data_IF_371972629025
#
_entry.id   IF_371972629025
#
_cell.length_a   1.000
_cell.length_b   1.000
_cell.length_c   1.000
_cell.angle_alpha   90.00
_cell.angle_beta   90.00
_cell.angle_gamma   90.00
#
_symmetry.space_group_name_H-M   'P 1'
#
loop_
_entity.id
_entity.type
_entity.pdbx_description
1 polymer ?
#
# COMPACT_ATOMS: atom_id res chain seq x y z
N UNK A 1 20.73 6.86 7.72
CA UNK A 1 19.90 6.13 8.03
C UNK A 1 18.46 5.72 7.85
N UNK A 2 17.90 4.73 7.31
CA UNK A 2 16.50 5.08 7.18
C UNK A 2 15.74 4.53 8.39
N UNK A 3 14.62 5.37 8.11
CA UNK A 3 13.83 5.13 9.88
C UNK A 3 12.46 4.61 9.77
N UNK A 4 11.94 3.85 9.64
CA UNK A 4 10.82 3.42 9.27
C UNK A 4 10.22 2.88 7.97
N UNK A 5 10.87 2.20 7.32
CA UNK A 5 10.66 1.91 5.85
C UNK A 5 9.17 1.15 5.37
N UNK A 6 8.35 1.89 4.68
CA UNK A 6 6.80 1.63 4.70
C UNK A 6 7.06 1.04 3.15
N UNK A 7 7.56 1.43 2.18
CA UNK A 7 7.49 1.16 0.40
C UNK A 7 8.60 1.19 -0.07
N UNK A 8 9.20 0.25 -1.00
CA UNK A 8 10.46 0.36 -2.01
C UNK A 8 10.05 -0.23 -2.93
N UNK A 9 10.71 0.19 -4.22
CA UNK A 9 10.75 -0.38 -5.85
C UNK A 9 12.00 0.42 -5.95
N UNK A 10 11.85 -0.41 -7.55
CA UNK A 10 13.56 -0.27 -8.09
C UNK A 10 13.29 0.30 -9.69
N UNK A 11 14.26 0.93 -10.36
CA UNK A 11 13.97 1.24 -11.53
C UNK A 11 14.77 0.53 -11.93
N UNK A 12 15.01 0.41 -13.61
CA UNK A 12 15.47 -0.46 -14.42
C UNK A 12 17.09 -0.38 -14.52
N UNK A 13 17.70 0.54 -13.12
CA UNK A 13 19.17 0.73 -13.22
C UNK A 13 19.25 0.21 -11.91
N UNK A 14 19.18 -0.18 -11.18
CA UNK A 14 18.87 -0.80 -9.76
C UNK A 14 19.31 0.29 -8.80
N UNK A 15 18.44 1.77 -9.46
CA UNK A 15 18.02 2.53 -8.01
C UNK A 15 17.15 2.43 -7.16
N UNK A 16 17.56 2.31 -5.84
CA UNK A 16 16.62 1.91 -4.95
C UNK A 16 15.59 3.27 -4.32
N UNK A 17 14.17 3.50 -4.86
CA UNK A 17 13.49 4.49 -3.99
C UNK A 17 12.69 3.90 -2.57
N UNK A 18 12.77 4.28 -1.68
CA UNK A 18 12.48 3.54 -0.15
C UNK A 18 11.35 4.99 0.20
N UNK A 19 10.12 4.26 0.73
CA UNK A 19 9.28 5.35 1.43
C UNK A 19 9.73 5.42 3.40
N UNK A 20 10.14 6.82 3.81
CA UNK A 20 10.07 6.61 5.13
C UNK A 20 8.76 7.42 5.84
N UNK A 21 7.74 6.70 6.76
CA UNK A 21 7.24 7.48 7.43
C UNK A 21 7.97 7.93 8.74
N UNK A 22 7.93 9.14 8.79
CA UNK A 22 6.97 10.17 10.33
C UNK A 22 6.08 10.43 10.76
N UNK A 23 4.68 9.75 9.94
CA UNK A 23 4.01 10.32 10.13
C UNK A 23 2.67 9.46 10.79
N UNK A 24 3.23 8.18 10.74
CA UNK A 24 2.74 6.57 11.25
C UNK A 24 2.76 6.99 13.00
N UNK A 25 1.88 6.73 13.77
CA UNK A 25 1.63 6.68 14.99
C UNK A 25 2.12 8.18 15.81
N UNK A 26 2.24 8.95 15.25
CA UNK A 26 2.04 10.56 15.52
C UNK A 26 1.36 11.66 14.73
N UNK A 27 0.68 11.65 14.15
CA UNK A 27 -0.11 12.83 13.02
C UNK A 27 -1.21 11.89 12.12
N UNK A 28 -1.04 10.89 11.77
CA UNK A 28 -1.68 9.58 11.06
C UNK A 28 -3.06 9.61 12.08
N UNK A 29 -3.91 9.57 11.63
CA UNK A 29 -5.33 9.88 12.63
C UNK A 29 -5.92 8.68 12.57
N UNK A 30 -6.64 7.92 13.45
CA UNK A 30 -7.30 6.69 14.03
C UNK A 30 -8.27 6.97 14.67
N UNK A 31 -9.31 7.29 14.05
CA UNK A 31 -11.31 7.20 14.96
C UNK A 31 -11.21 6.24 15.97
N UNK A 32 -10.59 5.03 16.10
CA UNK A 32 -10.52 4.07 17.33
C UNK A 32 -10.24 5.00 19.01
N UNK A 33 -9.58 5.73 18.59
CA UNK A 33 -9.59 6.63 20.02
C UNK A 33 -10.10 8.14 19.96
N UNK A 34 -11.16 8.81 19.00
CA UNK A 34 -11.83 9.41 18.95
C UNK A 34 -13.72 9.26 18.62
N UNK A 35 -14.21 8.12 19.65
CA UNK A 35 -15.55 7.64 19.27
C UNK A 35 -16.42 8.50 19.12
N UNK A 36 -16.61 9.86 19.50
CA UNK A 36 -17.30 10.55 19.66
C UNK A 36 -17.42 11.14 17.85
N UNK A 37 -15.76 10.95 17.41
CA UNK A 37 -15.82 11.07 15.97
C UNK A 37 -16.51 10.33 14.77
N UNK A 38 -16.86 9.25 15.26
CA UNK A 38 -17.30 8.11 14.16
C UNK A 38 -18.47 8.47 13.59
N UNK A 39 -19.70 9.13 13.99
CA UNK A 39 -20.92 9.53 12.85
C UNK A 39 -20.45 10.81 12.13
N UNK A 40 -19.80 11.52 12.60
CA UNK A 40 -18.97 12.75 11.73
C UNK A 40 -18.09 12.14 10.68
N UNK A 41 -17.21 11.23 11.03
CA UNK A 41 -16.44 10.56 9.94
C UNK A 41 -17.17 9.54 9.08
N UNK A 42 -18.15 9.05 9.56
CA UNK A 42 -19.12 8.02 8.25
C UNK A 42 -19.94 8.67 7.56
N UNK A 43 -20.27 10.11 7.94
CA UNK A 43 -21.00 11.14 6.84
C UNK A 43 -20.15 11.78 5.75
N UNK A 44 -18.87 11.61 6.03
CA UNK A 44 -18.08 12.25 5.34
C UNK A 44 -17.59 11.50 3.88
N UNK A 45 -18.37 12.89 2.74
CA UNK A 45 -18.00 11.82 1.42
C UNK A 45 -17.24 12.19 0.58
N UNK A 46 -16.83 13.62 1.03
CA UNK A 46 -15.13 13.84 0.33
C UNK A 46 -13.82 14.31 0.94
N UNK A 47 -12.85 14.53 0.29
CA UNK A 47 -12.29 15.05 1.35
C UNK A 47 -12.09 16.44 1.69
N UNK A 48 -12.99 17.47 1.35
CA UNK A 48 -13.56 18.83 1.69
C UNK A 48 -14.38 18.29 2.98
N UNK A 49 -15.04 16.97 3.31
CA UNK A 49 -15.96 17.01 4.28
C UNK A 49 -14.74 16.31 5.57
N UNK A 50 -13.83 15.33 5.18
CA UNK A 50 -12.40 15.09 6.26
C UNK A 50 -11.77 16.22 6.85
N UNK A 51 -11.41 17.23 5.71
CA UNK A 51 -10.60 18.27 6.08
C UNK A 51 -11.34 18.86 7.10
N UNK A 52 -12.97 19.51 6.76
CA UNK A 52 -13.74 19.72 7.84
C UNK A 52 -13.43 19.26 8.90
N UNK A 53 -13.80 18.24 9.20
CA UNK A 53 -13.85 17.55 10.53
C UNK A 53 -12.66 17.61 11.48
N UNK A 54 -11.66 17.22 10.99
CA UNK A 54 -10.00 17.85 11.31
C UNK A 54 -10.19 18.95 11.83
N UNK A 55 -10.31 19.88 11.01
CA UNK A 55 -10.41 21.54 11.44
C UNK A 55 -11.56 21.88 12.54
N UNK A 56 -12.68 21.42 12.49
CA UNK A 56 -13.64 21.33 13.18
C UNK A 56 -13.18 20.77 14.61
N UNK A 57 -13.09 19.50 15.11
CA UNK A 57 -12.57 18.85 16.07
C UNK A 57 -11.26 19.22 17.06
N UNK A 58 -9.94 19.65 16.17
CA UNK A 58 -9.36 19.76 16.40
C UNK A 58 -8.84 21.91 16.26
N UNK A 59 -10.16 22.05 16.38
CA UNK A 59 -10.00 23.83 16.06
C UNK A 59 -9.04 24.33 16.86
N UNK A 60 -8.12 26.07 17.20
CA UNK A 60 -7.42 26.01 17.91
C UNK A 60 -8.49 26.65 19.77
N UNK A 61 -9.81 26.99 19.11
CA UNK A 61 -10.70 26.88 20.21
C UNK A 61 -11.02 25.97 21.20
N UNK A 62 -10.01 24.70 20.85
CA UNK A 62 -10.38 23.69 21.70
C UNK A 62 -9.24 23.01 22.09
N UNK A 63 -8.03 23.58 21.76
CA UNK A 63 -6.42 23.51 22.72
C UNK A 63 -6.63 22.86 23.57
N UNK A 64 -6.94 23.51 24.87
CA UNK A 64 -7.29 23.02 25.84
C UNK A 64 -7.68 21.84 26.17
N UNK A 65 -8.84 21.38 25.19
CA UNK A 65 -9.41 20.08 25.31
C UNK A 65 -8.18 18.68 24.32
N UNK A 66 -7.98 19.46 23.65
CA UNK A 66 -7.24 18.45 23.07
C UNK A 66 -5.57 18.35 23.12
N UNK A 67 -5.51 19.01 23.98
CA UNK A 67 -3.87 18.94 24.93
C UNK A 67 -3.74 17.86 25.57
N UNK A 68 -4.61 16.89 25.86
CA UNK A 68 -4.28 15.79 26.41
C UNK A 68 -4.24 14.34 25.43
N UNK A 69 -4.32 14.63 24.11
CA UNK A 69 -3.50 13.78 23.06
C UNK A 69 -2.90 14.29 21.86
N UNK A 70 -3.13 15.38 21.94
CA UNK A 70 -2.45 16.28 20.17
C UNK A 70 -1.21 16.91 21.29
N UNK A 71 -0.22 16.22 20.53
CA UNK A 71 1.08 17.37 21.29
C UNK A 71 1.01 18.41 20.60
N UNK A 72 1.65 20.02 20.89
CA UNK A 72 2.04 21.04 20.35
C UNK A 72 3.28 20.88 19.68
N UNK A 73 3.66 20.13 18.23
CA UNK A 73 4.48 19.81 17.05
C UNK A 73 5.20 21.33 17.14
N UNK A 74 4.20 22.06 15.86
CA UNK A 74 4.99 23.22 15.48
C UNK A 74 5.13 24.03 16.69
N UNK A 75 4.85 24.03 17.63
CA UNK A 75 5.55 24.66 18.75
C UNK A 75 4.86 26.20 18.81
N UNK A 76 3.49 26.78 18.68
CA UNK A 76 2.97 27.79 18.13
C UNK A 76 2.20 28.28 19.67
N UNK A 77 1.95 27.27 20.44
CA UNK A 77 1.56 27.23 22.18
C UNK A 77 0.33 26.67 21.96
N UNK A 78 -0.62 26.11 20.81
CA UNK A 78 -1.80 25.85 20.51
C UNK A 78 -1.82 24.38 20.26
N UNK A 79 -2.56 23.42 20.49
CA UNK A 79 -2.79 21.84 20.52
C UNK A 79 -4.06 21.69 19.58
N UNK A 80 -3.86 21.83 17.72
CA UNK A 80 -4.70 21.53 16.85
C UNK A 80 -4.17 21.26 15.81
N UNK A 81 -5.43 21.48 14.63
CA UNK A 81 -5.02 20.74 13.34
C UNK A 81 -3.80 21.25 12.79
N UNK A 82 -3.11 22.36 12.81
CA UNK A 82 -2.01 22.68 12.51
C UNK A 82 -0.67 22.05 12.71
N UNK A 83 -0.36 20.89 13.96
CA UNK A 83 0.08 20.38 14.51
C UNK A 83 0.44 19.01 13.81
N UNK A 84 -0.35 18.90 12.88
CA UNK A 84 -0.79 17.74 12.40
C UNK A 84 0.47 17.94 10.79
N UNK A 85 0.39 19.09 10.52
CA UNK A 85 1.14 19.92 9.66
C UNK A 85 2.83 19.58 9.88
N UNK A 86 3.23 19.81 10.97
CA UNK A 86 4.31 19.63 11.35
C UNK A 86 5.58 18.52 11.12
N UNK A 87 4.71 17.49 10.78
CA UNK A 87 5.68 16.26 10.36
C UNK A 87 5.28 15.81 9.14
N UNK A 88 6.87 15.80 8.63
CA UNK A 88 6.62 15.66 7.12
C UNK A 88 7.32 13.87 6.86
N UNK A 89 6.55 13.64 5.52
CA UNK A 89 6.93 12.28 4.81
C UNK A 89 8.59 12.53 3.71
N UNK A 90 8.92 11.16 3.73
CA UNK A 90 10.32 11.58 2.06
C UNK A 90 10.26 10.04 1.85
N UNK A 91 10.82 10.27 0.64
CA UNK A 91 11.16 9.34 -0.40
C UNK A 91 12.82 9.32 -0.53
N UNK A 92 13.16 8.46 -0.33
CA UNK A 92 15.00 8.38 -0.70
C UNK A 92 15.26 7.62 -1.36
N UNK A 93 16.32 7.80 -2.27
CA UNK A 93 16.85 7.77 -3.46
C UNK A 93 18.36 6.84 -2.96
N UNK A 94 18.03 5.34 -2.76
CA UNK A 94 19.81 4.85 -2.62
C UNK A 94 20.23 4.25 -3.82
N UNK A 95 21.20 4.25 -4.08
CA UNK A 95 22.06 3.67 -5.10
C UNK A 95 23.65 2.59 -4.82
N UNK A 96 24.11 1.75 -5.25
CA UNK A 96 25.03 0.84 -5.16
C UNK A 96 25.94 1.16 -6.59
N UNK A 97 26.94 1.88 -5.97
CA UNK A 97 27.68 2.94 -7.74
C UNK A 97 28.83 1.42 -7.70
N UNK A 98 29.54 1.12 -6.84
CA UNK A 98 30.69 -0.58 -7.32
C UNK A 98 29.79 -1.69 -7.26
N UNK A 99 28.97 -1.93 -6.94
CA UNK A 99 27.79 -3.44 -6.77
C UNK A 99 29.17 -3.98 -5.35
N UNK A 100 29.25 -3.11 -4.35
CA UNK A 100 29.57 -4.05 -2.86
C UNK A 100 28.65 -4.68 -2.02
N UNK A 101 26.97 -4.30 -2.27
CA UNK A 101 26.17 -4.55 -2.05
C UNK A 101 25.72 -3.67 -0.85
N UNK A 102 26.22 -2.29 -1.04
CA UNK A 102 26.28 -1.09 0.16
C UNK A 102 25.95 -0.22 -0.30
N UNK A 103 25.09 0.67 -0.11
CA UNK A 103 24.64 1.80 -0.97
C UNK A 103 25.76 2.87 -0.33
N UNK A 104 26.43 3.39 -1.69
CA UNK A 104 27.48 4.72 -1.99
C UNK A 104 26.37 5.53 -1.67
N UNK A 105 25.53 5.78 -2.35
CA UNK A 105 24.55 7.00 -2.42
C UNK A 105 23.09 7.01 -1.60
N UNK A 106 23.12 7.48 -0.41
CA UNK A 106 21.95 7.92 0.22
C UNK A 106 21.19 9.61 0.25
N UNK A 107 20.20 9.66 -0.84
CA UNK A 107 19.75 10.96 -0.67
C UNK A 107 17.92 11.00 -0.48
N UNK A 108 17.48 12.59 -0.04
CA UNK A 108 16.41 12.72 -0.12
C UNK A 108 15.99 12.92 -1.44
N UNK A 109 15.37 12.12 -2.02
CA UNK A 109 14.54 12.22 -3.42
C UNK A 109 12.73 13.09 -3.25
N UNK A 110 12.68 13.03 -2.66
CA UNK A 110 10.86 14.18 -2.41
C UNK A 110 11.11 13.74 -0.75
N UNK A 111 10.42 15.47 -0.28
CA UNK A 111 9.92 15.60 1.19
C UNK A 111 9.12 16.54 0.73
N UNK A 112 7.98 16.23 1.79
CA UNK A 112 7.19 17.66 2.46
C UNK A 112 5.39 16.14 2.65
N UNK A 113 4.52 16.36 2.38
CA UNK A 113 3.46 15.84 1.94
C UNK A 113 2.78 15.83 3.40
N UNK A 114 2.61 17.24 4.05
CA UNK A 114 2.32 17.05 5.15
C UNK A 114 1.03 18.27 5.61
N UNK A 115 0.31 18.09 4.46
CA UNK A 115 -1.16 18.47 4.99
C UNK A 115 -1.77 17.93 5.91
N UNK A 116 -2.24 18.55 6.70
CA UNK A 116 -3.31 18.20 8.22
C UNK A 116 -4.39 17.02 8.13
N UNK A 117 -4.14 16.40 6.78
CA UNK A 117 -5.16 14.87 6.03
C UNK A 117 -4.01 14.06 5.72
N UNK A 118 -3.41 14.03 5.37
CA UNK A 118 -2.05 13.25 5.06
C UNK A 118 -2.23 12.76 5.73
N UNK A 119 -2.41 10.80 5.22
CA UNK A 119 -2.06 10.00 5.89
C UNK A 119 -0.02 9.81 6.41
N UNK A 120 -0.01 8.12 5.76
CA UNK A 120 1.39 7.60 5.28
C UNK A 120 1.78 7.61 3.95
N UNK A 121 2.60 7.57 4.01
CA UNK A 121 2.86 7.77 2.41
C UNK A 121 3.45 5.91 2.30
N UNK A 122 2.80 5.31 1.28
CA UNK A 122 2.58 3.80 1.67
C UNK A 122 2.90 3.27 0.00
N UNK A 123 3.18 4.11 -1.07
CA UNK A 123 3.69 3.16 -2.20
C UNK A 123 4.92 4.11 -3.31
N UNK A 124 5.33 3.76 -3.68
CA UNK A 124 6.59 4.45 -4.54
C UNK A 124 6.49 3.25 -5.79
N UNK A 125 7.03 4.27 -7.17
CA UNK A 125 6.75 3.25 -8.09
C UNK A 125 7.48 4.11 -9.40
N UNK A 126 8.99 3.98 -9.74
CA UNK A 126 9.57 4.85 -10.61
C UNK A 126 9.20 3.90 -11.68
N UNK A 127 8.97 5.00 -13.31
CA UNK A 127 8.74 4.11 -14.43
C UNK A 127 8.97 5.56 -15.21
N UNK A 128 9.93 5.19 -16.61
CA UNK A 128 10.27 5.61 -17.10
C UNK A 128 10.86 7.33 -17.00
N UNK A 129 11.60 7.63 -15.74
CA UNK A 129 11.89 9.04 -15.37
C UNK A 129 11.07 9.52 -14.63
N UNK A 130 9.84 9.19 -14.71
CA UNK A 130 8.93 9.51 -13.49
C UNK A 130 9.03 9.15 -12.42
N UNK A 131 8.96 9.50 -11.12
CA UNK A 131 8.33 8.25 -10.02
C UNK A 131 7.20 8.70 -9.39
N UNK A 132 6.35 7.69 -9.30
CA UNK A 132 5.06 7.48 -8.74
C UNK A 132 4.61 7.71 -6.83
N UNK A 133 4.44 7.80 -6.47
CA UNK A 133 4.02 8.18 -4.98
C UNK A 133 2.78 7.83 -4.57
N UNK A 134 1.80 7.54 -3.51
CA UNK A 134 0.78 7.36 -2.55
C UNK A 134 0.93 7.75 -1.47
N UNK A 135 0.12 8.70 -1.38
CA UNK A 135 -0.13 9.11 0.52
C UNK A 135 -1.39 9.97 0.17
N UNK A 136 -2.58 9.42 0.73
CA UNK A 136 -3.99 10.11 1.31
C UNK A 136 -3.62 11.85 0.96
N UNK A 137 -4.42 12.75 0.32
CA UNK A 137 -5.61 12.24 0.07
C UNK A 137 -5.13 12.07 -1.58
N UNK A 138 -3.53 11.96 -2.00
CA UNK A 138 -3.11 12.48 -3.38
C UNK A 138 -2.43 11.00 -4.04
N UNK A 139 -3.03 10.60 -5.37
CA UNK A 139 -1.68 10.13 -5.82
C UNK A 139 -0.42 11.18 -6.31
N UNK A 140 1.18 11.34 -6.25
CA UNK A 140 1.70 12.51 -6.70
C UNK A 140 2.57 11.62 -8.22
N UNK A 141 3.03 12.49 -9.13
CA UNK A 141 3.83 12.47 -9.58
C UNK A 141 5.23 12.93 -9.87
N UNK A 142 6.56 12.40 -9.43
CA UNK A 142 7.72 13.40 -9.19
C UNK A 142 8.29 13.11 -10.50
N UNK A 143 9.66 14.16 -10.47
CA UNK A 143 10.86 13.82 -11.72
C UNK A 143 11.79 14.84 -11.44
N UNK A 144 12.81 14.76 -11.35
CA UNK A 144 14.23 14.57 -11.21
C UNK A 144 14.73 15.33 -12.40
N UNK A 145 14.45 16.70 -12.98
CA UNK A 145 14.79 17.49 -14.60
C UNK A 145 16.40 17.49 -14.36
N UNK A 146 16.78 17.93 -13.86
CA UNK A 146 18.09 18.00 -13.86
C UNK A 146 19.32 16.72 -13.12
N UNK A 147 18.62 15.28 -13.26
CA UNK A 147 19.40 14.14 -12.83
C UNK A 147 20.28 14.89 -11.69
N UNK A 148 20.01 15.37 -10.72
CA UNK A 148 20.67 15.27 -9.28
C UNK A 148 20.49 14.44 -8.02
N UNK A 149 19.32 13.54 -8.35
CA UNK A 149 18.51 13.29 -7.37
C UNK A 149 17.77 13.29 -6.57
N UNK A 150 17.24 14.35 -6.88
CA UNK A 150 16.20 15.26 -6.04
C UNK A 150 14.95 15.90 -6.96
N UNK A 151 13.21 15.31 -6.69
CA UNK A 151 12.22 15.91 -7.92
C UNK A 151 11.98 17.25 -7.34
N UNK A 152 12.45 17.73 -8.85
CA UNK A 152 12.30 19.33 -8.75
C UNK A 152 10.89 19.64 -9.06
N UNK A 153 10.46 18.58 -9.80
CA UNK A 153 8.69 18.63 -9.82
C UNK A 153 7.64 18.22 -9.04
N UNK A 154 7.10 18.65 -8.43
CA UNK A 154 6.18 17.15 -7.58
C UNK A 154 4.47 17.81 -7.96
N UNK A 155 4.24 16.79 -8.70
CA UNK A 155 2.65 17.29 -9.25
C UNK A 155 1.63 15.85 -8.45
N UNK A 156 0.22 16.99 -8.35
CA UNK A 156 -0.66 16.01 -7.57
C UNK A 156 -1.44 15.23 -8.98
N UNK A 157 -1.34 13.72 -9.48
CA UNK A 157 -1.83 13.39 -10.41
C UNK A 157 -3.48 13.01 -10.40
N UNK A 158 -3.35 12.61 -9.45
CA UNK A 158 -5.07 12.54 -8.72
C UNK A 158 -5.22 12.94 -7.39
N UNK A 159 -6.64 13.40 -6.82
CA UNK A 159 -6.75 13.77 -5.46
C UNK A 159 -8.38 13.24 -5.09
N UNK A 160 -8.40 12.94 -3.88
CA UNK A 160 -9.62 12.21 -3.65
C UNK A 160 -9.35 11.27 -2.90
N UNK A 161 -8.43 10.69 -2.51
CA UNK A 161 -8.47 9.46 -1.53
C UNK A 161 -8.57 10.00 -0.33
N UNK A 162 -9.03 8.81 0.39
CA UNK A 162 -8.72 9.28 2.40
C UNK A 162 -9.91 9.91 2.51
N UNK A 163 -11.75 9.43 2.50
CA UNK A 163 -12.63 10.55 2.34
C UNK A 163 -13.03 10.43 4.29
N UNK A 164 -12.27 9.46 4.52
CA UNK A 164 -12.55 8.67 6.13
C UNK A 164 -11.05 9.10 6.77
N UNK A 165 -10.95 8.77 8.21
CA UNK A 165 -10.28 9.11 8.93
C UNK A 165 -10.27 7.70 9.92
N UNK A 166 -10.77 6.73 9.27
CA UNK A 166 -11.07 5.62 10.10
C UNK A 166 -10.13 4.72 10.66
N UNK A 167 -9.23 4.27 10.09
CA UNK A 167 -7.77 3.51 10.60
C UNK A 167 -6.62 4.48 10.07
N UNK A 168 -5.72 4.44 10.91
CA UNK A 168 -4.50 4.61 10.32
C UNK A 168 -3.45 3.40 9.48
N UNK A 169 -3.12 3.77 8.52
CA UNK A 169 -2.44 2.80 7.43
C UNK A 169 -3.73 2.12 6.97
N UNK A 170 -4.60 2.70 6.38
CA UNK A 170 -5.58 2.06 5.65
C UNK A 170 -5.64 2.94 4.29
N UNK A 171 -4.06 3.21 3.99
CA UNK A 171 -3.41 4.49 3.05
C UNK A 171 -4.07 4.48 1.70
N UNK A 172 -2.98 4.85 0.47
CA UNK A 172 -3.18 4.17 -0.87
C UNK A 172 -1.68 3.59 -0.98
N UNK A 173 -2.33 2.63 -1.21
CA UNK A 173 -0.98 1.18 -1.71
C UNK A 173 -0.87 0.88 -3.38
N UNK A 174 0.13 -0.16 -3.04
CA UNK A 174 -0.10 -1.13 -4.38
C UNK A 174 0.27 -0.34 -5.57
N UNK A 175 1.13 0.46 -5.85
CA UNK A 175 1.14 0.94 -7.24
C UNK A 175 2.62 -0.38 -7.79
N UNK A 176 1.56 -0.45 -9.13
CA UNK A 176 2.20 -1.73 -9.94
C UNK A 176 1.73 -1.29 -11.64
N UNK A 177 2.69 -2.42 -12.36
CA UNK A 177 2.47 -2.07 -13.98
C UNK A 177 1.79 -3.06 -13.96
N UNK A 178 0.09 -3.22 -15.04
CA UNK A 178 -0.35 -4.33 -15.07
C UNK A 178 0.10 -4.53 -16.80
N UNK A 179 0.12 -6.66 -17.08
CA UNK A 179 0.36 -6.94 -18.17
C UNK A 179 -0.58 -6.13 -19.27
N UNK A 180 -1.87 -5.22 -19.05
CA UNK A 180 -2.00 -4.59 -19.95
C UNK A 180 -1.41 -3.24 -20.08
N UNK A 181 -0.26 -2.48 -19.77
CA UNK A 181 0.65 -1.82 -19.42
C UNK A 181 0.40 -0.33 -18.89
N UNK A 182 -0.75 -0.58 -17.81
CA UNK A 182 -1.48 0.14 -17.11
C UNK A 182 -0.93 0.46 -15.60
N UNK A 183 -0.69 1.46 -15.35
CA UNK A 183 -0.46 1.48 -13.83
C UNK A 183 -1.95 1.17 -12.86
N UNK A 184 -1.45 0.19 -12.16
CA UNK A 184 -2.48 -0.27 -10.94
C UNK A 184 -1.98 0.34 -9.80
N UNK A 185 -3.23 0.65 -8.44
CA UNK A 185 -2.94 1.12 -7.43
C UNK A 185 -4.42 0.50 -6.54
N UNK A 186 -3.87 0.74 -5.13
CA UNK A 186 -4.81 -0.04 -4.05
C UNK A 186 -5.39 1.37 -3.48
N UNK A 187 -6.47 1.18 -2.92
CA UNK A 187 -6.75 2.03 -1.55
C UNK A 187 -7.65 1.37 -0.92
N UNK A 188 -7.32 1.91 0.41
CA UNK A 188 -8.03 1.02 2.03
C UNK A 188 -9.39 1.89 1.64
N UNK A 189 -10.07 1.27 2.77
CA UNK A 189 -11.61 1.44 3.16
C UNK A 189 -11.79 3.15 3.39
N UNK A 190 -10.97 3.47 4.10
CA UNK A 190 -11.03 4.96 3.97
C UNK A 190 -11.35 6.05 2.71
N UNK A 191 -11.81 4.88 1.70
CA UNK A 191 -12.88 4.94 0.61
C UNK A 191 -12.07 6.10 -0.49
N UNK A 192 -12.81 6.29 -1.32
CA UNK A 192 -12.26 7.79 -2.63
C UNK A 192 -13.92 8.18 -3.34
N UNK A 193 -13.42 9.67 -3.32
CA UNK A 193 -14.22 10.44 -4.35
C UNK A 193 -13.52 11.08 -5.15
N UNK A 194 -12.84 10.83 -6.35
CA UNK A 194 -11.78 11.38 -7.18
C UNK A 194 -12.93 11.72 -8.78
N UNK A 195 -12.35 12.75 -9.02
CA UNK A 195 -12.93 13.07 -10.61
C UNK A 195 -11.67 12.70 -11.36
N UNK A 196 -12.13 11.91 -12.76
CA UNK A 196 -11.34 11.81 -13.75
C UNK A 196 -10.95 13.10 -14.39
N UNK A 197 -9.68 12.87 -15.21
CA UNK A 197 -9.31 13.63 -16.19
C UNK A 197 -10.56 14.18 -17.38
N UNK A 198 -11.68 13.27 -17.28
CA UNK A 198 -12.53 13.43 -18.63
C UNK A 198 -13.87 13.70 -17.74
N UNK A 199 -13.18 14.05 -16.53
CA UNK A 199 -14.98 14.81 -15.64
C UNK A 199 -15.69 13.80 -14.92
N UNK A 200 -15.31 12.42 -15.10
CA UNK A 200 -16.11 11.32 -14.50
C UNK A 200 -16.12 11.51 -12.88
N UNK A 201 -17.56 11.35 -12.52
CA UNK A 201 -16.70 10.97 -10.76
C UNK A 201 -16.72 9.56 -10.25
N UNK A 202 -15.41 8.92 -10.06
CA UNK A 202 -15.60 7.81 -8.75
C UNK A 202 -15.81 8.31 -7.79
N UNK A 203 -17.07 7.31 -7.13
CA UNK A 203 -17.19 7.42 -5.70
C UNK A 203 -17.37 6.55 -4.91
N UNK A 204 -16.69 5.91 -4.31
CA UNK A 204 -16.77 4.49 -3.37
C UNK A 204 -16.21 5.26 -1.74
N UNK A 205 -16.91 5.99 -0.97
CA UNK A 205 -16.32 5.90 0.32
C UNK A 205 -16.16 5.06 1.16
N UNK A 206 -16.95 4.41 0.98
CA UNK A 206 -17.38 3.37 2.16
C UNK A 206 -16.63 1.69 1.86
N UNK A 207 -15.89 1.93 1.27
CA UNK A 207 -15.07 0.99 0.90
C UNK A 207 -13.25 0.90 0.14
N UNK A 208 -12.61 -0.10 -0.07
CA UNK A 208 -11.60 -0.12 -0.53
C UNK A 208 -11.79 -0.86 -1.81
N UNK A 209 -10.51 -0.40 -2.51
CA UNK A 209 -10.64 -1.02 -4.62
C UNK A 209 -9.06 -1.07 -5.05
N UNK A 210 -9.31 -1.48 -6.17
CA UNK A 210 -8.30 -1.05 -7.03
C UNK A 210 -8.39 -0.44 -7.99
N UNK A 211 -7.95 0.37 -8.59
CA UNK A 211 -7.83 1.13 -9.89
C UNK A 211 -6.98 1.48 -11.06
N UNK A 212 -7.05 1.68 -12.00
CA UNK A 212 -6.23 1.88 -13.12
C UNK A 212 -6.15 2.53 -14.07
N UNK A 213 -5.20 3.30 -14.51
CA UNK A 213 -5.07 4.32 -15.36
C UNK A 213 -4.00 4.27 -16.53
N UNK A 214 -4.19 5.35 -17.35
CA UNK A 214 -3.03 4.99 -18.41
C UNK A 214 -1.68 6.22 -17.56
N UNK A 215 -0.57 6.26 -18.53
CA UNK A 215 0.15 6.84 -18.02
C UNK A 215 0.26 8.14 -17.98
N UNK A 216 -0.31 8.75 -18.68
CA UNK A 216 -0.77 10.15 -18.32
C UNK A 216 -2.12 10.72 -17.33
N UNK A 217 -2.37 10.11 -16.69
CA UNK A 217 -3.94 9.60 -16.17
C UNK A 217 -4.96 9.98 -16.73
N UNK A 218 -4.69 9.57 -18.28
CA UNK A 218 -6.29 9.36 -18.95
C UNK A 218 -6.92 7.75 -18.17
N UNK A 219 -7.92 8.06 -18.98
CA UNK A 219 -9.03 6.32 -18.91
C UNK A 219 -8.72 6.15 -17.15
N UNK A 220 -9.16 6.46 -16.43
CA UNK A 220 -8.93 6.38 -14.50
C UNK A 220 -10.22 5.88 -14.56
N UNK A 221 -10.17 4.36 -13.95
CA UNK A 221 -11.46 3.71 -13.59
C UNK A 221 -11.13 3.04 -12.65
N UNK A 222 -12.14 2.16 -11.85
CA UNK A 222 -12.42 1.37 -11.05
C UNK A 222 -12.24 -0.14 -11.24
N UNK A 223 -11.18 -1.18 -11.33
CA UNK A 223 -10.97 -1.89 -11.35
C UNK A 223 -11.81 -2.86 -10.79
N UNK A 224 -11.53 -3.15 -9.02
CA UNK A 224 -12.60 -4.36 -8.01
C UNK A 224 -12.76 -3.04 -6.93
N UNK A 225 -13.88 -3.03 -6.17
CA UNK A 225 -14.17 -2.63 -4.95
C UNK A 225 -14.49 -3.85 -4.04
N UNK A 226 -15.20 -3.69 -2.93
CA UNK A 226 -15.52 -4.00 -1.77
C UNK A 226 -13.90 -5.03 -0.82
N UNK A 227 -13.22 -4.12 -1.25
CA UNK A 227 -11.55 -4.62 -0.29
C UNK A 227 -11.44 -3.55 0.93
N UNK A 228 -10.73 -4.47 2.18
CA UNK A 228 -10.60 -3.63 3.31
C UNK A 228 -8.91 -2.42 3.24
N UNK A 229 -8.46 -3.75 3.05
CA UNK A 229 -7.12 -3.00 3.21
C UNK A 229 -5.69 -3.37 2.63
N UNK A 230 -5.78 -3.58 0.60
CA UNK A 230 -5.28 -4.58 0.34
C UNK A 230 -3.55 -2.90 0.16
N UNK A 231 -2.84 -4.09 0.07
CA UNK A 231 -1.71 -3.12 0.61
C UNK A 231 -0.54 -3.47 -0.60
N UNK A 232 -0.62 -4.58 -1.30
CA UNK A 232 0.03 -4.49 -2.34
C UNK A 232 -0.59 -5.18 -3.70
N UNK A 233 0.02 -5.46 -4.46
CA UNK A 233 -0.92 -5.69 -5.66
C UNK A 233 0.52 -6.90 -6.79
N UNK A 234 -0.17 -8.04 -7.06
CA UNK A 234 0.76 -8.76 -7.78
C UNK A 234 -0.03 -9.22 -9.09
N UNK A 235 0.50 -9.65 -10.01
CA UNK A 235 0.13 -10.48 -11.36
C UNK A 235 1.68 -11.44 -11.44
N UNK A 236 0.16 -12.40 -11.60
CA UNK A 236 1.29 -13.83 -12.06
C UNK A 236 1.72 -13.60 -13.72
N UNK A 237 2.57 -14.63 -14.08
CA UNK A 237 2.91 -15.13 -15.44
C UNK A 237 1.79 -14.92 -16.44
N UNK A 238 0.35 -15.14 -16.23
CA UNK A 238 -0.67 -15.17 -17.20
C UNK A 238 -1.62 -13.59 -17.24
N UNK A 239 -1.02 -12.75 -16.13
CA UNK A 239 -2.09 -11.55 -15.69
C UNK A 239 -3.18 -11.53 -14.73
N UNK A 240 -3.13 -13.05 -14.12
CA UNK A 240 -4.58 -12.76 -12.77
C UNK A 240 -3.59 -11.97 -12.37
N UNK A 241 -4.43 -10.94 -11.10
CA UNK A 241 -4.22 -9.89 -10.32
C UNK A 241 -5.01 -10.71 -8.89
N UNK A 242 -3.50 -10.88 -8.06
CA UNK A 242 -3.94 -11.47 -6.30
C UNK A 242 -3.09 -10.03 -5.77
N UNK A 243 -3.76 -10.48 -4.52
CA UNK A 243 -3.16 -9.39 -2.95
C UNK A 243 -3.81 -10.03 -2.00
N UNK A 244 -3.49 -9.98 -0.88
CA UNK A 244 -3.30 -9.86 0.18
C UNK A 244 -4.31 -8.67 0.99
N UNK A 245 -5.67 -9.05 1.82
CA UNK A 245 -6.53 -8.36 1.94
C UNK A 245 -6.64 -8.19 3.80
N UNK A 246 -6.45 -7.14 4.46
CA UNK A 246 -6.89 -7.30 5.64
C UNK A 246 -8.06 -8.10 6.83
N UNK A 247 -8.18 -8.40 7.62
CA UNK A 247 -9.21 -8.77 8.46
C UNK A 247 -9.69 -7.33 9.19
N UNK A 248 -11.49 -7.91 9.59
CA UNK A 248 -12.16 -6.21 10.59
C UNK A 248 -11.52 -6.53 11.44
N UNK A 249 -10.80 -6.91 12.15
CA UNK A 249 -10.22 -6.60 13.49
C UNK A 249 -11.17 -7.60 14.18
N UNK A 250 -11.47 -8.67 13.90
CA UNK A 250 -12.68 -9.71 14.23
C UNK A 250 -11.81 -11.22 14.36
N UNK A 251 -12.03 -11.73 15.98
CA UNK A 251 -11.26 -12.69 16.61
C UNK A 251 -11.24 -13.77 15.80
N UNK A 252 -12.12 -14.34 14.93
CA UNK A 252 -12.34 -15.48 14.29
C UNK A 252 -12.40 -15.34 12.71
N UNK A 253 -11.80 -13.98 12.49
CA UNK A 253 -11.70 -13.85 10.77
C UNK A 253 -9.82 -13.50 10.76
N UNK A 254 -9.69 -13.81 9.46
CA UNK A 254 -8.29 -13.74 8.84
C UNK A 254 -7.98 -12.97 7.65
N UNK A 255 -6.88 -12.91 7.63
CA UNK A 255 -6.32 -12.20 6.43
C UNK A 255 -6.54 -12.84 5.42
N UNK A 256 -6.98 -12.14 4.38
CA UNK A 256 -7.73 -13.16 2.73
C UNK A 256 -6.85 -12.89 1.74
N UNK A 257 -6.40 -13.96 1.64
CA UNK A 257 -6.04 -13.97 0.27
C UNK A 257 -6.77 -14.11 -1.32
N UNK A 258 -6.55 -13.06 -1.52
CA UNK A 258 -7.82 -12.47 -2.73
C UNK A 258 -7.47 -12.56 -4.19
N UNK A 259 -8.06 -13.28 -5.19
CA UNK A 259 -8.22 -13.46 -6.54
C UNK A 259 -9.03 -11.87 -7.35
N UNK A 260 -8.47 -11.30 -7.78
CA UNK A 260 -8.60 -9.74 -7.99
C UNK A 260 -9.19 -9.50 -9.43
N UNK A 261 -10.46 -9.58 -10.00
CA UNK A 261 -11.13 -9.49 -11.29
C UNK A 261 -11.64 -8.43 -11.37
N UNK A 262 -11.50 -8.26 -12.96
CA UNK A 262 -12.68 -6.19 -13.49
C UNK A 262 -13.88 -6.77 -13.04
N UNK A 263 -13.93 -5.81 -12.20
CA UNK A 263 -15.85 -5.26 -12.19
C UNK A 263 -15.69 -6.38 -10.72
N UNK A 264 -15.30 -6.83 -10.04
CA UNK A 264 -15.73 -8.21 -8.52
C UNK A 264 -15.60 -7.15 -7.82
N UNK A 265 -16.69 -7.50 -6.75
CA UNK A 265 -16.90 -7.07 -5.08
C UNK A 265 -16.21 -7.86 -4.52
N UNK A 266 -15.18 -7.38 -3.56
CA UNK A 266 -15.02 -8.78 -2.40
C UNK A 266 -16.03 -8.66 -0.98
N UNK A 267 -17.21 -7.35 -1.24
CA UNK A 267 -18.12 -7.17 -0.16
C UNK A 267 -17.78 -6.33 0.77
N UNK A 268 -16.26 -6.40 1.22
CA UNK A 268 -15.91 -5.63 2.33
C UNK A 268 -16.99 -3.83 2.32
N UNK A 269 -17.30 -3.23 3.21
CA UNK A 269 -17.89 -1.70 4.03
C UNK A 269 -17.68 -1.19 5.22
N UNK A 270 -17.31 -0.05 5.12
CA UNK A 270 -16.48 0.33 6.57
C UNK A 270 -17.28 0.12 7.84
N UNK A 271 -18.36 0.85 7.11
CA UNK A 271 -19.59 0.87 8.69
C UNK A 271 -20.21 -0.26 8.96
N UNK A 272 -19.37 -1.30 8.57
CA UNK A 272 -19.53 -3.05 9.20
C UNK A 272 -18.56 -2.83 10.55
N UNK A 273 -17.90 -2.14 10.72
CA UNK A 273 -16.92 -2.19 11.72
C UNK A 273 -17.50 -1.56 12.78
N UNK A 274 -18.34 -0.48 12.59
CA UNK A 274 -19.36 -0.17 13.42
C UNK A 274 -20.62 -0.53 14.14
N UNK A 275 -21.02 -1.27 13.41
CA UNK A 275 -21.96 -1.85 13.91
C UNK A 275 -22.21 -2.87 15.21
N UNK A 276 -22.94 -2.72 16.14
CA UNK A 276 -22.96 -3.21 17.10
C UNK A 276 -22.18 -3.38 18.29
N UNK A 277 -22.16 -2.61 19.04
CA UNK A 277 -21.18 -2.92 20.43
C UNK A 277 -20.05 -2.24 20.28
N UNK A 278 -19.81 -1.29 19.79
CA UNK A 278 -18.70 -0.43 19.91
C UNK A 278 -16.95 -1.05 19.62
N UNK A 279 -16.04 -0.48 19.43
CA UNK A 279 -14.90 -1.29 19.03
C UNK A 279 -14.60 -2.50 20.63
N UNK A 280 -14.17 -3.56 19.75
CA UNK A 280 -14.02 -4.81 20.73
C UNK A 280 -14.11 -4.73 21.90
N UNK A 281 -12.78 -3.89 22.89
CA UNK A 281 -12.02 -3.96 23.93
C UNK A 281 -12.90 -2.86 24.53
N UNK A 282 -14.23 -3.00 24.57
CA UNK A 282 -15.07 -1.81 25.97
C UNK A 282 -16.87 -3.02 25.64
N UNK A 283 -17.22 -3.49 24.65
CA UNK A 283 -18.13 -4.01 24.92
C UNK A 283 -18.02 -5.58 25.31
N UNK A 284 -18.76 -5.70 26.09
CA UNK A 284 -19.20 -7.34 26.71
C UNK A 284 -20.14 -8.12 25.44
N UNK A 285 -21.06 -7.24 24.31
CA UNK A 285 -21.88 -7.58 22.83
C UNK A 285 -20.46 -7.82 22.05
N UNK A 286 -21.19 -9.21 21.41
CA UNK A 286 -19.98 -9.77 20.49
C UNK A 286 -20.56 -9.00 19.30
N UNK A 287 -19.77 -8.37 18.58
CA UNK A 287 -19.83 -7.61 17.07
C UNK A 287 -20.80 -8.47 16.45
N UNK A 288 -21.21 -7.83 15.24
CA UNK A 288 -22.00 -8.61 14.41
C UNK A 288 -21.25 -7.74 13.59
N UNK A 289 -20.63 -8.76 12.54
CA UNK A 289 -20.21 -8.38 11.15
C UNK A 289 -21.10 -8.90 10.00
N UNK A 290 -21.80 -8.52 8.84
CA UNK A 290 -22.52 -9.38 8.13
C UNK A 290 -21.83 -9.97 6.87
N UNK A 291 -20.59 -9.42 6.96
CA UNK A 291 -19.53 -10.48 6.39
C UNK A 291 -19.42 -12.15 6.97
N UNK A 292 -18.90 -11.61 8.11
CA UNK A 292 -18.58 -13.14 8.75
C UNK A 292 -19.94 -14.03 9.23
N UNK A 293 -21.02 -13.07 10.09
CA UNK A 293 -21.54 -13.82 10.30
C UNK A 293 -22.80 -14.75 9.06
N UNK A 294 -22.96 -13.94 8.35
CA UNK A 294 -23.75 -14.57 7.37
C UNK A 294 -22.68 -14.99 6.02
N UNK A 295 -21.44 -14.94 6.04
CA UNK A 295 -20.91 -15.81 5.42
C UNK A 295 -20.83 -15.71 3.81
N UNK A 296 -20.74 -14.19 3.34
CA UNK A 296 -21.18 -13.72 2.18
C UNK A 296 -20.89 -14.05 1.16
N UNK A 297 -19.51 -14.41 1.13
CA UNK A 297 -18.56 -15.31 0.33
C UNK A 297 -18.92 -16.80 0.10
N UNK A 298 -19.94 -17.17 0.63
CA UNK A 298 -20.51 -18.70 0.22
C UNK A 298 -21.98 -18.92 -0.36
N UNK A 299 -22.40 -19.80 -0.90
CA UNK A 299 -23.15 -19.85 -1.68
C UNK A 299 -24.25 -20.31 -0.68
N UNK A 300 -25.82 -19.88 -0.21
CA UNK A 300 -26.31 -20.86 0.62
C UNK A 300 -27.27 -21.95 0.46
N UNK A 301 -27.53 -22.14 -1.10
CA UNK A 301 -27.88 -23.41 -1.58
C UNK A 301 -27.13 -24.02 -3.16
N UNK A 302 -27.44 -24.97 -3.22
CA UNK A 302 -26.78 -26.05 -4.39
C UNK A 302 -27.37 -24.48 -5.78
N UNK A 303 -26.40 -24.28 -6.64
CA UNK A 303 -26.98 -23.71 -7.72
C UNK A 303 -26.47 -22.44 -7.59
N UNK A 304 -26.65 -21.44 -6.19
CA UNK A 304 -26.26 -20.47 -6.22
C UNK A 304 -25.26 -19.73 -6.76
N UNK A 305 -24.64 -18.40 -7.16
CA UNK A 305 -23.94 -17.85 -7.45
C UNK A 305 -23.39 -17.53 -5.85
N UNK A 306 -22.01 -17.43 -5.67
CA UNK A 306 -21.80 -16.83 -4.61
C UNK A 306 -22.05 -15.71 -4.83
N UNK A 307 -22.49 -14.63 -3.84
CA UNK A 307 -22.80 -12.86 -4.01
C UNK A 307 -21.43 -11.89 -4.26
N UNK A 308 -20.74 -12.34 -3.66
CA UNK A 308 -18.81 -11.61 -3.64
C UNK A 308 -17.80 -12.75 -3.96
N UNK A 309 -16.58 -11.85 -4.59
CA UNK A 309 -15.83 -12.80 -4.66
C UNK A 309 -15.25 -13.30 -3.38
N UNK A 310 -15.29 -14.87 -3.02
CA UNK A 310 -14.33 -15.35 -1.86
C UNK A 310 -12.78 -15.15 -2.00
N UNK A 311 -12.54 -15.44 -0.73
CA UNK A 311 -11.06 -15.52 -0.65
C UNK A 311 -10.57 -17.29 -1.27
N UNK A 312 -9.77 -17.33 -1.33
CA UNK A 312 -8.79 -18.70 -1.97
C UNK A 312 -8.31 -19.19 -0.50
N UNK A 313 -7.82 -18.11 -0.01
CA UNK A 313 -7.27 -19.19 1.77
C UNK A 313 -7.02 -17.45 2.52
N UNK A 314 -6.64 -17.95 3.74
CA UNK A 314 -6.35 -17.08 4.58
C UNK A 314 -4.81 -17.37 5.68
N UNK A 315 -4.62 -15.98 5.94
CA UNK A 315 -3.37 -15.96 6.82
C UNK A 315 -3.43 -15.58 8.12
N UNK A 316 -2.50 -15.70 8.23
CA UNK A 316 -2.49 -15.17 10.08
C UNK A 316 -2.76 -13.54 11.03
N UNK A 317 -1.80 -13.14 9.79
CA UNK A 317 -2.13 -11.44 10.62
C UNK A 317 -1.39 -9.95 9.33
N UNK A 318 -2.11 -9.24 9.42
CA UNK A 318 -1.54 -7.73 9.02
C UNK A 318 -0.51 -8.03 7.57
N UNK A 319 -0.80 -7.99 6.29
CA UNK A 319 0.03 -8.39 5.52
C UNK A 319 0.60 -6.87 5.19
N UNK A 320 1.78 -6.93 4.62
CA UNK A 320 2.80 -6.10 4.22
C UNK A 320 2.82 -6.24 2.89
N UNK A 321 4.38 -5.82 2.28
CA UNK A 321 4.65 -5.96 0.96
C UNK A 321 4.08 -7.74 0.15
N UNK A 322 4.23 -7.73 -1.16
CA UNK A 322 3.41 -8.75 -1.56
C UNK A 322 4.22 -8.86 -3.11
N UNK A 323 4.49 -9.69 -3.53
CA UNK A 323 5.31 -9.30 -5.23
C UNK A 323 5.13 -10.85 -5.49
N UNK A 324 5.04 -10.99 -6.75
CA UNK A 324 5.31 -12.04 -7.73
C UNK A 324 6.67 -12.12 -8.39
N UNK A 325 7.82 -13.92 -8.52
CA UNK A 325 8.61 -13.71 -8.79
C UNK A 325 9.11 -13.15 -10.48
N UNK A 326 9.87 -12.45 -10.63
CA UNK A 326 9.64 -11.80 -12.06
C UNK A 326 9.98 -13.34 -13.01
N UNK A 327 10.56 -14.67 -12.20
CA UNK A 327 11.03 -15.76 -12.93
C UNK A 327 12.55 -15.33 -13.10
N UNK A 328 12.94 -14.45 -12.93
CA UNK A 328 14.96 -14.21 -12.95
C UNK A 328 15.29 -13.92 -11.47
N UNK A 329 14.62 -13.83 -10.78
CA UNK A 329 14.92 -14.02 -9.53
C UNK A 329 14.80 -14.98 -8.01
N UNK A 330 16.05 -15.46 -6.96
CA UNK A 330 16.37 -16.55 -6.23
C UNK A 330 16.83 -17.15 -7.72
N UNK A 331 16.01 -18.58 -7.05
CA UNK A 331 16.56 -19.89 -7.92
C UNK A 331 15.32 -20.65 -8.21
N UNK A 332 15.20 -21.21 -8.93
CA UNK A 332 14.44 -22.10 -10.03
C UNK A 332 13.26 -22.86 -8.96
N UNK A 333 13.55 -23.17 -7.77
CA UNK A 333 12.68 -23.50 -6.79
C UNK A 333 11.42 -22.43 -6.67
N UNK A 334 11.94 -21.07 -6.86
CA UNK A 334 11.06 -19.92 -6.38
C UNK A 334 10.05 -19.21 -8.13
N UNK A 335 10.71 -19.68 -8.91
CA UNK A 335 9.97 -19.62 -10.21
C UNK A 335 8.57 -20.09 -10.03
N UNK A 336 7.75 -19.23 -10.32
CA UNK A 336 5.78 -18.88 -10.04
C UNK A 336 5.65 -18.59 -8.46
N UNK A 337 6.23 -18.28 -7.86
CA UNK A 337 5.92 -18.41 -6.61
C UNK A 337 5.80 -16.61 -5.91
N UNK A 338 4.49 -16.86 -5.53
CA UNK A 338 4.16 -15.35 -4.31
C UNK A 338 5.28 -15.45 -3.08
N UNK A 339 5.56 -13.51 -2.62
CA UNK A 339 6.02 -14.14 -1.43
C UNK A 339 5.07 -12.89 -0.83
N UNK A 340 4.70 -13.22 0.72
CA UNK A 340 3.57 -11.87 1.58
C UNK A 340 4.43 -11.69 2.87
N UNK A 341 4.84 -10.60 2.72
CA UNK A 341 5.68 -9.77 4.28
C UNK A 341 4.39 -10.28 5.53
N UNK A 342 4.33 -11.20 6.43
CA UNK A 342 3.55 -11.13 7.79
C UNK A 342 4.19 -10.20 8.61
N UNK A 343 4.04 -8.85 8.66
CA UNK A 343 4.48 -8.02 9.47
C UNK A 343 4.71 -7.78 10.52
N UNK A 344 3.60 -8.27 11.69
CA UNK A 344 3.87 -8.24 12.90
C UNK A 344 4.18 -9.72 13.40
N UNK A 345 3.94 -10.77 12.66
CA UNK A 345 4.59 -11.90 12.82
C UNK A 345 6.12 -12.26 12.55
N UNK A 346 7.06 -11.44 12.04
CA UNK A 346 8.00 -11.20 11.53
C UNK A 346 8.48 -12.45 10.54
N UNK A 347 7.86 -12.72 9.51
CA UNK A 347 7.83 -13.70 8.79
C UNK A 347 7.54 -13.16 7.40
N UNK A 348 8.50 -13.56 6.47
CA UNK A 348 8.03 -14.22 5.01
C UNK A 348 7.73 -15.30 4.51
N UNK A 349 6.41 -15.61 4.12
CA UNK A 349 5.65 -16.66 3.50
C UNK A 349 5.86 -16.85 2.28
N UNK A 350 5.99 -17.62 1.21
CA UNK A 350 6.40 -18.17 0.22
C UNK A 350 5.73 -19.06 -0.36
N UNK A 351 4.96 -18.57 -1.58
CA UNK A 351 3.64 -20.20 -2.22
C UNK A 351 3.90 -19.73 -3.32
N UNK A 352 3.04 -20.34 -3.88
CA UNK A 352 1.89 -20.54 -5.37
C UNK A 352 1.03 -20.99 -5.44
N UNK A 353 0.67 -20.74 -7.08
CA UNK A 353 -0.99 -21.24 -7.23
C UNK A 353 -1.55 -22.02 -7.70
N UNK A 354 -2.16 -23.20 -8.45
CA UNK A 354 -2.56 -23.64 -9.33
C UNK A 354 -4.28 -23.74 -9.73
N UNK A 355 -4.76 -23.61 -10.87
CA UNK A 355 -6.04 -23.46 -11.23
C UNK A 355 -7.02 -24.64 -10.46
N UNK A 356 -8.23 -23.60 -10.22
CA UNK A 356 -9.13 -24.82 -9.19
C UNK A 356 -10.90 -24.30 -10.16
N UNK A 357 -10.85 -24.75 -11.06
CA UNK A 357 -12.46 -24.31 -11.78
C UNK A 357 -11.69 -23.08 -12.45
N UNK A 358 -13.05 -22.27 -12.22
CA UNK A 358 -12.90 -20.93 -12.55
C UNK A 358 -12.00 -20.07 -11.70
N UNK A 359 -11.26 -20.82 -10.77
CA UNK A 359 -10.45 -20.10 -9.57
C UNK A 359 -9.17 -20.71 -9.10
N UNK A 360 -8.63 -20.19 -7.84
CA UNK A 360 -7.27 -20.72 -7.58
C UNK A 360 -6.91 -21.05 -6.18
N UNK A 361 -6.43 -22.01 -5.72
CA UNK A 361 -6.30 -22.75 -4.65
C UNK A 361 -4.04 -22.14 -4.26
N UNK A 362 -4.38 -22.19 -3.16
CA UNK A 362 -2.52 -21.64 -2.81
C UNK A 362 -1.73 -22.97 -2.14
N UNK A 363 -0.90 -23.09 -2.92
CA UNK A 363 -0.20 -24.27 -2.93
C UNK A 363 1.49 -24.33 -2.42
N UNK A 364 1.65 -25.33 -2.03
CA UNK A 364 3.14 -25.27 -1.48
C UNK A 364 3.97 -23.80 -0.38
N UNK A 365 2.71 -23.39 0.60
CA UNK A 365 3.10 -22.21 1.78
C UNK A 365 4.26 -22.72 2.49
N UNK A 366 5.00 -22.00 2.94
CA UNK A 366 6.35 -21.87 3.64
C UNK A 366 6.64 -20.76 4.10
N UNK A 367 7.40 -21.02 5.09
CA UNK A 367 8.02 -19.57 5.62
C UNK A 367 9.47 -19.48 4.78
N UNK A 368 9.72 -18.62 4.43
CA UNK A 368 10.85 -18.30 3.47
C UNK A 368 11.72 -17.65 4.30
N UNK A 369 11.56 -16.49 4.86
CA UNK A 369 12.35 -16.11 6.16
C UNK A 369 11.54 -15.49 7.46
N UNK A 370 12.70 -15.42 8.72
CA UNK A 370 11.78 -15.20 9.59
C UNK A 370 12.62 -14.90 10.46
N UNK A 371 12.13 -13.85 11.73
CA UNK A 371 13.14 -12.68 12.45
C UNK A 371 13.62 -11.57 11.83
N UNK A 372 12.32 -11.15 10.85
CA UNK A 372 12.60 -9.90 10.24
C UNK A 372 11.27 -9.18 10.14
N UNK A 373 11.16 -7.67 10.56
CA UNK A 373 9.56 -7.01 10.29
C UNK A 373 9.67 -6.38 9.40
N UNK A 374 9.35 -7.27 8.06
CA UNK A 374 9.53 -7.00 6.68
C UNK A 374 8.01 -6.07 6.36
N UNK A 375 8.28 -5.19 6.02
CA UNK A 375 7.32 -4.40 5.66
C UNK A 375 6.91 -3.86 3.82
N UNK A 376 7.51 -4.07 3.01
CA UNK A 376 7.99 -4.05 1.46
C UNK A 376 8.95 -5.46 0.97
N UNK A 377 8.77 -5.85 0.48
CA UNK A 377 9.56 -6.62 -0.87
C UNK A 377 8.85 -6.21 -2.23
N UNK A 378 10.57 -6.34 -3.05
CA UNK A 378 10.45 -5.87 -4.35
C UNK A 378 11.65 -6.54 -4.87
N UNK A 379 11.81 -7.00 -6.46
CA UNK A 379 13.09 -7.80 -7.24
C UNK A 379 13.50 -6.85 -8.13
N UNK A 380 14.90 -6.53 -7.65
CA UNK A 380 15.78 -5.87 -8.52
C UNK A 380 15.78 -6.53 -9.98
N UNK A 381 16.77 -5.30 -10.87
CA UNK A 381 16.81 -5.85 -12.16
C UNK A 381 17.90 -7.23 -12.06
N UNK A 382 18.55 -6.85 -11.00
CA UNK A 382 19.74 -8.02 -11.10
C UNK A 382 19.44 -9.39 -10.21
N UNK A 383 17.99 -9.39 -10.08
CA UNK A 383 17.58 -10.63 -9.36
C UNK A 383 17.46 -11.23 -7.98
N UNK A 384 18.11 -9.77 -7.65
CA UNK A 384 17.91 -10.18 -6.38
C UNK A 384 16.86 -9.22 -5.78
N UNK A 385 16.00 -10.03 -4.31
CA UNK A 385 15.05 -9.95 -3.75
C UNK A 385 15.41 -8.56 -2.61
N UNK A 386 14.94 -7.53 -2.55
CA UNK A 386 15.07 -5.98 -1.78
C UNK A 386 13.67 -6.03 -0.80
N UNK A 387 14.28 -6.03 0.21
CA UNK A 387 13.41 -6.15 1.71
C UNK A 387 13.15 -4.72 2.57
N UNK A 388 12.70 -4.40 2.30
CA UNK A 388 12.27 -2.86 3.92
C UNK A 388 11.89 -3.85 5.35
N UNK A 389 12.63 -3.54 6.18
CA UNK A 389 13.14 -4.02 7.43
C UNK A 389 12.37 -2.88 8.60
N UNK A 390 11.59 -2.86 9.28
CA UNK A 390 11.21 -1.52 10.18
C UNK A 390 12.24 -1.63 11.13
N UNK A 391 12.56 -3.21 11.20
CA UNK A 391 13.97 -3.17 12.59
C UNK A 391 13.10 -3.09 14.15
N UNK A 392 12.07 -3.58 14.49
CA UNK A 392 11.86 -3.37 16.03
C UNK A 392 10.48 -3.96 15.96
N UNK A 393 9.82 -3.18 16.86
CA UNK A 393 8.54 -3.22 17.32
C UNK A 393 7.22 -2.49 16.22
N UNK A 394 6.04 -3.05 16.55
CA UNK A 394 5.17 -2.49 15.69
C UNK A 394 4.90 -1.19 15.67
N UNK A 395 5.15 -0.17 16.67
CA UNK A 395 5.32 1.19 16.69
C UNK A 395 6.57 1.57 15.97
N UNK A 396 6.47 2.91 15.75
CA UNK A 396 7.68 3.45 15.20
C UNK A 396 8.91 3.63 16.08
N UNK A 397 9.79 3.17 15.73
CA UNK A 397 10.66 3.02 16.68
C UNK A 397 12.73 3.91 16.16
N UNK A 398 11.70 4.65 14.81
CA UNK A 398 13.51 5.30 14.24
C UNK A 398 14.20 4.29 13.65
N UNK A 399 14.62 3.53 13.56
CA UNK A 399 15.01 2.31 13.29
C UNK A 399 14.18 1.65 11.68
N UNK A 400 15.59 1.45 11.12
CA UNK A 400 15.31 0.51 9.64
C UNK A 400 16.03 0.26 8.70
N UNK A 401 15.97 -0.46 7.80
CA UNK A 401 17.09 -1.03 6.83
C UNK A 401 16.47 -1.27 5.56
N UNK A 402 17.71 -1.65 4.60
CA UNK A 402 16.97 -2.63 3.56
C UNK A 402 17.88 -3.80 3.45
N UNK A 403 17.61 -4.92 2.97
CA UNK A 403 18.17 -5.89 3.27
C UNK A 403 17.80 -6.87 1.71
N UNK A 404 19.30 -6.97 0.89
CA UNK A 404 19.07 -7.92 -0.32
C UNK A 404 19.68 -9.45 0.49
N UNK A 405 18.32 -9.89 -0.50
CA UNK A 405 18.24 -11.33 -0.71
C UNK A 405 18.97 -12.01 -1.98
N UNK A 406 20.00 -13.27 -2.14
CA UNK A 406 20.04 -13.89 -3.60
C UNK A 406 20.72 -14.91 -3.41
N UNK A 407 20.46 -15.50 -4.45
CA UNK A 407 21.78 -16.70 -4.52
C UNK A 407 22.63 -16.25 -5.36
N UNK A 408 23.90 -16.78 -4.43
CA UNK A 408 25.31 -16.14 -4.59
C UNK A 408 25.46 -17.09 -6.23
N UNK A 409 25.04 -18.21 -6.20
CA UNK A 409 25.40 -18.71 -7.24
C UNK A 409 24.86 -18.55 -8.61
N UNK A 410 24.04 -17.06 -8.77
CA UNK A 410 22.88 -17.29 -9.97
C UNK A 410 23.41 -15.56 -10.21
N UNK A 411 24.17 -14.80 -9.41
CA UNK A 411 24.15 -13.74 -9.40
C UNK A 411 24.87 -13.72 -10.72
N UNK A 412 25.95 -14.12 -11.54
CA UNK A 412 26.41 -14.28 -12.53
C UNK A 412 26.17 -15.15 -13.81
N UNK A 413 24.91 -15.64 -13.96
CA UNK A 413 23.98 -16.06 -14.38
C UNK A 413 23.57 -15.29 -15.85
N UNK A 414 23.84 -16.14 -16.96
CA UNK A 414 23.65 -15.17 -18.28
C UNK A 414 22.66 -14.74 -18.95
N UNK A 415 21.52 -15.21 -18.15
CA UNK A 415 19.96 -14.69 -18.69
C UNK A 415 19.52 -13.38 -17.56
N UNK A 416 20.16 -13.67 -15.81
CA UNK A 416 20.56 -12.20 -15.48
C UNK A 416 20.91 -11.16 -15.71
N UNK A 417 21.77 -11.56 -16.40
CA UNK A 417 22.90 -10.49 -17.11
C UNK A 417 22.32 -9.51 -18.77
N UNK A 418 21.73 -11.12 -19.00
CA UNK A 418 20.87 -9.83 -20.61
C UNK A 418 19.71 -9.35 -20.11
N UNK A 419 19.11 -10.15 -18.98
CA UNK A 419 17.74 -9.37 -18.46
C UNK A 419 18.33 -8.14 -17.89
N UNK A 420 18.87 -7.79 -16.79
CA UNK A 420 19.52 -6.77 -16.50
C UNK A 420 20.01 -5.59 -17.63
N UNK A 421 20.53 -6.29 -18.33
CA UNK A 421 21.12 -4.86 -19.55
C UNK A 421 20.02 -4.29 -20.48
N UNK A 422 19.38 -5.48 -20.73
CA UNK A 422 18.15 -5.66 -21.87
C UNK A 422 16.67 -4.06 -21.06
N UNK A 423 16.72 -4.74 -20.06
CA UNK A 423 16.43 -3.19 -18.72
C UNK A 423 16.61 -2.05 -19.08
N UNK A 424 18.23 -2.18 -18.58
CA UNK A 424 18.64 -1.01 -18.85
C UNK A 424 19.13 -0.21 -20.17
N UNK A 425 18.80 -1.23 -21.12
CA UNK A 425 18.87 -0.07 -22.37
C UNK A 425 18.03 0.49 -23.13
N UNK A 426 17.03 -0.78 -23.23
CA UNK A 426 15.53 -0.34 -23.93
C UNK A 426 14.46 0.51 -23.18
N UNK A 427 15.09 1.52 -21.62
CA UNK A 427 13.96 2.16 -21.57
C UNK A 427 14.86 3.69 -21.35
N UNK A 428 16.30 3.76 -22.08
CA UNK A 428 16.97 4.73 -22.58
C UNK A 428 17.26 5.33 -23.73
N UNK A 429 16.86 4.43 -24.73
CA UNK A 429 17.28 4.32 -26.17
C UNK A 429 16.11 4.35 -27.17
N UNK A 430 14.92 4.58 -26.44
CA UNK A 430 13.60 4.47 -27.98
C UNK A 430 12.50 5.63 -27.48
N UNK A 431 12.22 6.21 -28.06
CA UNK A 431 10.72 7.24 -28.03
C UNK A 431 10.09 5.68 -28.55
N UNK A 432 8.85 5.89 -27.54
CA UNK A 432 7.62 5.23 -27.95
C UNK A 432 7.15 5.45 -28.98
N UNK A 433 7.06 4.38 -29.95
CA UNK A 433 5.98 4.87 -31.13
C UNK A 433 4.62 5.18 -30.67
N UNK A 434 4.63 6.66 -31.03
CA UNK A 434 2.80 7.03 -31.05
C UNK A 434 2.08 6.20 -31.42
N UNK A 435 1.34 5.40 -31.06
CA UNK A 435 0.01 3.91 -31.43
C UNK A 435 -0.75 4.90 -31.97
#
# INVERSE_FOLDING_TARGET
MLKNPVALSLDNQGRLYVVETARRGTVDMDIRSHKDWVIDDLSSQTIGDIRRLFRTKMAPSLSEHNKPWLPDRNQDGSHDWRDLTAVKERIHLLQDTDNDGKADVAKVYAEGFNQEINGVIAGVLPHRGDVFATIYPDVWKLNDVDGDGYADKQEVFFHGFGVHAAFDGHDLHGLTVGPDGKLYFSVGDNGFSVRTREGKLLHHPNTGGVLRCDWDGSHLEVFAIGLRNVQELAFDDYGNLFSVDNDGDIREERERFVYITEGSDSGWRLNWQFKKGGWPEQTKTPRYCPWIDEKLWLPHWKGQAAYITPPMSEFSVGPGGFKFNPGTALNDRYRGYFFLCEFPVQKITAFTTKPRGAYFEMVDEHIFLFGMMASAINFGPDGSMYIADWDGKWQPNELGGIWAVDDPGLRKSKTRLEVARFLRDSFNSRPVPSL
#
